data_IF_717344362215
#
_entry.id   IF_717344362215
#
_cell.length_a   1.000
_cell.length_b   1.000
_cell.length_c   1.000
_cell.angle_alpha   90.00
_cell.angle_beta   90.00
_cell.angle_gamma   90.00
#
_symmetry.space_group_name_H-M   'P 1'
#
loop_
_entity.id
_entity.type
_entity.pdbx_description
1 polymer ?
#
# COMPACT_ATOMS: atom_id res chain seq x y z
N UNK A 1 -1.49 8.00 6.76
CA UNK A 1 -1.29 7.30 7.20
C UNK A 1 -0.76 5.71 7.27
N UNK A 2 -0.58 5.48 6.59
CA UNK A 2 0.01 4.08 6.19
C UNK A 2 1.33 4.18 5.84
N UNK A 3 1.99 5.05 5.33
CA UNK A 3 3.18 5.60 4.78
C UNK A 3 4.02 5.99 6.06
N UNK A 4 3.12 6.73 7.05
CA UNK A 4 2.67 7.49 8.60
C UNK A 4 2.77 6.19 9.64
N UNK A 5 2.14 5.28 9.45
CA UNK A 5 2.34 4.07 10.59
C UNK A 5 3.04 3.34 10.22
N UNK A 6 4.37 3.31 8.80
CA UNK A 6 5.19 2.51 8.30
C UNK A 6 6.57 3.12 8.58
N UNK A 7 6.51 4.35 8.41
CA UNK A 7 7.91 5.39 8.36
C UNK A 7 7.92 5.37 9.90
N UNK A 8 7.66 5.34 11.12
CA UNK A 8 8.44 4.93 12.79
C UNK A 8 9.06 3.34 12.64
N UNK A 9 8.55 2.44 12.15
CA UNK A 9 8.97 1.38 12.07
C UNK A 9 10.26 1.54 11.25
N UNK A 10 10.07 1.73 9.82
CA UNK A 10 11.37 2.21 9.24
C UNK A 10 12.83 3.27 10.06
N UNK A 11 11.93 4.21 10.64
CA UNK A 11 12.72 4.97 11.29
C UNK A 11 13.60 4.02 12.22
N UNK A 12 13.15 2.91 13.47
CA UNK A 12 13.63 2.26 14.58
C UNK A 12 14.27 1.64 14.16
N UNK A 13 14.53 0.88 12.67
CA UNK A 13 15.26 0.15 12.00
C UNK A 13 16.28 1.06 11.40
N UNK A 14 16.61 2.12 11.21
CA UNK A 14 17.29 2.83 10.68
C UNK A 14 18.09 3.46 11.31
N UNK A 15 18.51 3.12 12.71
CA UNK A 15 19.58 3.20 13.73
C UNK A 15 21.19 2.99 13.47
N UNK A 16 21.60 3.94 12.62
CA UNK A 16 22.90 3.43 12.12
C UNK A 16 23.40 3.51 11.05
N UNK A 17 23.73 4.23 9.98
CA UNK A 17 24.54 4.22 8.54
C UNK A 17 23.36 4.93 7.34
N UNK A 18 23.63 6.38 7.51
CA UNK A 18 23.96 7.02 6.52
C UNK A 18 25.05 6.47 5.17
N UNK A 19 24.67 5.74 3.88
CA UNK A 19 25.55 5.45 2.73
C UNK A 19 25.88 3.54 3.08
N UNK A 20 24.82 2.75 2.73
CA UNK A 20 24.70 1.64 2.04
C UNK A 20 24.81 1.69 0.78
N UNK A 21 25.94 1.11 0.18
CA UNK A 21 26.03 1.15 -1.58
C UNK A 21 24.57 0.21 -2.06
N UNK A 22 24.56 -1.09 -0.95
CA UNK A 22 23.49 -1.98 -1.34
C UNK A 22 22.22 -1.86 -1.64
N UNK A 23 21.32 -0.30 -0.85
CA UNK A 23 20.68 -0.27 -1.12
C UNK A 23 20.18 0.53 -2.94
N UNK A 24 20.96 0.98 -3.59
CA UNK A 24 21.23 1.42 -5.29
C UNK A 24 21.02 0.46 -5.81
N UNK A 25 21.09 -1.05 -5.69
CA UNK A 25 20.29 -1.97 -6.59
C UNK A 25 19.52 -2.47 -6.15
N UNK A 26 18.34 -1.75 -5.78
CA UNK A 26 17.25 -2.80 -5.41
C UNK A 26 16.26 -3.34 -6.48
N UNK A 27 15.93 -4.36 -6.11
CA UNK A 27 14.78 -5.52 -6.70
C UNK A 27 13.75 -4.78 -7.39
N UNK A 28 13.71 -3.57 -7.49
CA UNK A 28 12.96 -3.00 -9.24
C UNK A 28 13.00 -3.76 -10.32
N UNK A 29 14.41 -3.86 -10.54
CA UNK A 29 14.41 -4.34 -12.10
C UNK A 29 14.27 -6.07 -11.85
N UNK A 30 14.78 -6.52 -10.54
CA UNK A 30 14.66 -8.17 -10.67
C UNK A 30 13.43 -8.75 -10.54
N UNK A 31 12.25 -7.52 -9.52
CA UNK A 31 10.58 -7.67 -9.98
C UNK A 31 10.22 -7.34 -11.77
N UNK A 32 10.77 -6.62 -11.96
CA UNK A 32 10.51 -6.64 -13.23
C UNK A 32 11.23 -7.43 -14.35
N UNK A 33 12.53 -7.96 -14.21
CA UNK A 33 12.64 -9.37 -15.21
C UNK A 33 11.98 -10.67 -14.90
N UNK A 34 11.18 -10.77 -14.11
CA UNK A 34 10.41 -11.79 -13.35
C UNK A 34 8.89 -11.86 -14.25
N UNK A 35 8.33 -10.75 -14.30
CA UNK A 35 7.29 -10.35 -14.93
C UNK A 35 7.09 -9.34 -16.58
N UNK A 36 6.33 -9.53 -16.97
CA UNK A 36 6.17 -8.87 -18.73
C UNK A 36 5.51 -8.04 -18.58
N UNK A 37 5.05 -7.39 -17.11
CA UNK A 37 4.37 -6.19 -17.09
C UNK A 37 5.01 -5.48 -16.55
N UNK A 38 4.10 -4.07 -17.72
CA UNK A 38 4.58 -3.24 -18.18
C UNK A 38 4.18 -2.10 -17.32
N UNK A 39 5.04 -1.43 -16.32
CA UNK A 39 4.40 -0.70 -15.38
C UNK A 39 4.52 0.96 -15.64
N UNK A 40 3.47 1.50 -15.37
CA UNK A 40 2.77 2.74 -15.62
C UNK A 40 3.81 4.07 -14.80
N UNK A 41 4.46 4.71 -15.87
CA UNK A 41 5.31 5.84 -15.16
C UNK A 41 4.86 6.97 -14.55
N UNK A 42 5.35 7.98 -14.01
CA UNK A 42 4.41 8.63 -13.07
C UNK A 42 3.36 9.69 -14.47
N UNK A 43 4.06 9.92 -15.36
CA UNK A 43 3.29 10.81 -15.77
C UNK A 43 1.78 10.48 -16.33
N UNK A 44 1.88 9.23 -16.69
CA UNK A 44 1.19 8.10 -16.93
C UNK A 44 -0.39 8.30 -16.19
N UNK A 45 0.64 7.93 -14.57
CA UNK A 45 -0.18 7.69 -13.24
C UNK A 45 -0.85 9.30 -12.80
N UNK A 46 -0.38 10.13 -13.57
CA UNK A 46 -0.98 11.96 -13.45
C UNK A 46 -1.66 11.78 -14.27
N UNK A 47 -1.88 11.73 -15.29
CA UNK A 47 -2.78 11.77 -16.36
C UNK A 47 -4.00 11.00 -16.14
N UNK A 48 -3.72 9.73 -15.55
CA UNK A 48 -4.36 8.57 -14.95
C UNK A 48 -5.76 9.53 -13.48
N UNK A 49 -5.16 9.88 -13.21
CA UNK A 49 -5.42 10.43 -11.93
C UNK A 49 -6.65 11.99 -11.97
N UNK A 50 -6.17 12.46 -13.10
CA UNK A 50 -6.91 13.40 -14.23
C UNK A 50 -8.62 13.31 -14.74
N UNK A 51 -8.24 12.06 -15.30
CA UNK A 51 -9.45 11.43 -15.37
C UNK A 51 -10.20 10.72 -14.43
N UNK A 52 -9.95 10.10 -13.65
CA UNK A 52 -10.47 9.61 -12.53
C UNK A 52 -11.01 10.53 -11.52
N UNK A 53 -10.58 11.69 -11.39
CA UNK A 53 -11.38 13.10 -10.91
C UNK A 53 -12.24 13.27 -11.56
N UNK A 54 -12.64 13.71 -12.96
CA UNK A 54 -13.39 13.73 -14.08
C UNK A 54 -14.42 12.78 -13.95
N UNK A 55 -14.35 11.67 -14.47
CA UNK A 55 -15.05 10.68 -14.66
C UNK A 55 -15.07 9.22 -13.72
N UNK A 56 -14.42 9.29 -12.85
CA UNK A 56 -14.48 8.14 -11.89
C UNK A 56 -13.22 7.52 -12.30
N UNK A 57 -12.72 6.07 -11.29
CA UNK A 57 -11.58 5.47 -11.71
C UNK A 57 -12.33 4.07 -12.23
N UNK A 58 -13.59 3.89 -12.12
CA UNK A 58 -14.11 2.66 -12.81
C UNK A 58 -13.71 1.40 -11.59
N UNK A 59 -12.85 1.59 -10.73
CA UNK A 59 -12.25 0.55 -9.90
C UNK A 59 -13.55 0.14 -8.61
N UNK A 60 -13.79 -1.39 -8.70
CA UNK A 60 -14.45 -1.68 -8.33
C UNK A 60 -14.36 -2.81 -7.33
N UNK A 61 -14.77 -2.79 -5.80
CA UNK A 61 -14.81 -3.83 -4.88
C UNK A 61 -13.68 -4.72 -5.25
N UNK A 62 -14.54 -5.97 -6.06
CA UNK A 62 -14.27 -7.15 -6.38
C UNK A 62 -12.60 -7.33 -7.00
N UNK A 63 -12.31 -6.09 -7.78
CA UNK A 63 -11.31 -5.81 -8.46
C UNK A 63 -9.83 -5.63 -7.94
N UNK A 64 -10.54 -5.35 -6.57
CA UNK A 64 -9.55 -4.76 -5.41
C UNK A 64 -8.75 -6.22 -4.99
N UNK A 65 -9.55 -7.14 -4.39
CA UNK A 65 -9.40 -8.40 -3.74
C UNK A 65 -8.18 -8.92 -4.09
N UNK A 66 -7.30 -9.10 -3.28
CA UNK A 66 -5.98 -10.01 -3.54
C UNK A 66 -4.68 -9.25 -2.53
N UNK A 67 -3.50 -9.95 -3.20
CA UNK A 67 -2.69 -8.87 -2.27
C UNK A 67 -1.87 -7.58 -3.37
N UNK A 68 -1.37 -7.48 -2.94
CA UNK A 68 -0.81 -6.01 -3.60
C UNK A 68 0.32 -5.57 -2.94
N UNK A 69 1.93 -5.68 -3.78
CA UNK A 69 3.17 -5.41 -3.43
C UNK A 69 3.35 -4.60 -3.89
N UNK A 70 3.96 -3.60 -2.95
CA UNK A 70 4.49 -1.97 -2.92
C UNK A 70 5.64 -2.11 -4.28
N UNK A 71 5.69 -1.30 -5.34
CA UNK A 71 6.44 -1.03 -6.08
C UNK A 71 6.52 0.25 -6.34
N UNK A 72 6.63 1.59 -5.97
CA UNK A 72 7.17 2.78 -6.27
C UNK A 72 6.19 3.91 -5.60
N UNK A 73 6.70 4.87 -4.82
CA UNK A 73 6.71 5.86 -4.14
C UNK A 73 7.15 7.21 -4.78
N UNK A 74 5.81 8.20 -4.94
CA UNK A 74 6.61 9.86 -4.75
C UNK A 74 6.11 10.30 -3.89
N UNK A 75 6.80 11.06 -3.58
CA UNK A 75 6.50 12.59 -2.25
C UNK A 75 5.69 13.24 -3.22
N UNK A 76 4.69 14.00 -2.37
CA UNK A 76 3.32 15.31 -2.53
C UNK A 76 4.65 16.26 -3.19
N UNK A 77 4.30 16.70 -4.41
CA UNK A 77 5.31 17.94 -5.52
C UNK A 77 6.37 17.28 -5.97
N UNK A 78 7.01 16.12 -5.39
CA UNK A 78 8.26 15.32 -6.12
C UNK A 78 7.69 14.81 -7.37
N UNK A 79 8.64 15.47 -8.76
CA UNK A 79 8.51 14.78 -9.51
C UNK A 79 9.69 13.40 -9.82
N UNK A 80 10.63 13.39 -8.85
CA UNK A 80 11.17 11.78 -8.87
C UNK A 80 10.47 11.34 -8.30
N UNK A 81 10.68 10.00 -8.21
CA UNK A 81 10.47 8.55 -7.51
C UNK A 81 11.14 8.42 -6.15
N UNK A 82 10.72 8.77 -4.64
CA UNK A 82 11.33 8.72 -3.24
C UNK A 82 12.04 7.03 -3.46
N UNK A 83 13.34 7.04 -4.13
CA UNK A 83 13.54 6.00 -4.39
C UNK A 83 14.47 5.38 -3.21
N UNK A 84 14.94 5.71 -2.12
CA UNK A 84 14.93 5.04 -0.73
C UNK A 84 13.66 4.33 -0.44
N UNK A 85 12.74 5.26 0.03
CA UNK A 85 11.38 5.10 0.52
C UNK A 85 10.88 3.43 -0.05
N UNK A 86 10.93 4.04 -1.73
CA UNK A 86 10.77 2.62 -2.81
C UNK A 86 10.98 1.33 -2.17
N UNK A 87 13.01 1.25 -2.47
CA UNK A 87 13.49 0.39 -1.79
C UNK A 87 13.43 -0.32 -0.79
N UNK A 88 13.03 0.79 0.51
CA UNK A 88 12.79 0.20 1.55
C UNK A 88 11.57 -0.74 1.50
N UNK A 89 10.63 -0.52 1.00
CA UNK A 89 9.20 -1.21 0.68
C UNK A 89 9.22 -2.34 0.31
N UNK A 90 10.65 -2.37 -0.84
CA UNK A 90 10.30 -3.65 -1.72
C UNK A 90 11.20 -4.93 -0.88
N UNK A 91 12.47 -4.12 0.14
CA UNK A 91 13.10 -4.99 0.61
C UNK A 91 12.63 -5.63 1.84
N UNK A 92 11.56 -4.86 2.16
CA UNK A 92 10.64 -5.40 3.45
C UNK A 92 9.37 -6.21 2.84
N UNK A 93 9.85 -6.50 1.83
CA UNK A 93 8.29 -7.36 1.22
C UNK A 93 6.82 -6.73 1.11
N UNK A 94 6.86 -5.12 1.66
CA UNK A 94 5.33 -4.80 2.17
C UNK A 94 4.47 -4.62 0.94
N UNK A 95 3.57 -5.05 1.62
CA UNK A 95 2.25 -5.14 0.80
C UNK A 95 1.02 -5.06 1.20
N UNK A 96 0.04 -4.72 0.82
CA UNK A 96 -1.61 -4.46 1.23
C UNK A 96 -2.19 -5.53 0.63
N UNK A 97 -3.20 -6.66 1.35
CA UNK A 97 -3.88 -7.37 0.96
C UNK A 97 -5.78 -7.00 1.18
N UNK A 98 -6.51 -6.88 0.05
CA UNK A 98 -8.07 -6.95 0.34
C UNK A 98 -8.76 -8.32 0.78
N UNK A 99 -8.97 -8.32 1.60
CA UNK A 99 -10.08 -9.61 1.67
C UNK A 99 -11.82 -9.17 1.86
N UNK A 100 -12.98 -9.67 0.94
CA UNK A 100 -13.77 -10.04 1.45
C UNK A 100 -14.25 -9.93 2.86
N UNK A 101 -15.04 -9.29 3.56
CA UNK A 101 -15.42 -9.40 4.63
C UNK A 101 -16.58 -10.04 4.99
N UNK A 102 -16.80 -11.36 5.23
CA UNK A 102 -18.04 -12.43 4.89
C UNK A 102 -18.72 -12.27 6.37
N UNK A 103 -18.26 -11.41 7.51
CA UNK A 103 -18.88 -11.00 8.89
C UNK A 103 -19.90 -9.90 8.91
N UNK A 104 -19.81 -9.33 7.41
CA UNK A 104 -20.84 -7.72 7.70
C UNK A 104 -21.57 -7.92 6.52
N UNK A 105 -22.85 -8.26 6.52
CA UNK A 105 -24.15 -7.68 5.46
C UNK A 105 -23.89 -6.49 4.24
N UNK A 106 -22.68 -5.89 4.82
CA UNK A 106 -22.61 -4.42 3.71
C UNK A 106 -21.45 -4.64 3.05
N UNK A 107 -22.54 -4.33 1.70
CA UNK A 107 -21.84 -4.57 0.40
C UNK A 107 -20.78 -3.97 -0.42
N UNK A 108 -19.86 -3.35 0.65
CA UNK A 108 -18.81 -2.56 0.36
C UNK A 108 -17.80 -2.59 1.39
N UNK A 109 -17.88 -3.75 2.38
CA UNK A 109 -16.46 -3.50 3.36
C UNK A 109 -15.72 -4.71 3.27
N UNK A 110 -14.62 -4.65 3.57
CA UNK A 110 -13.90 -5.16 3.32
C UNK A 110 -12.20 -5.28 4.22
N UNK A 111 -11.75 -6.39 4.44
CA UNK A 111 -10.75 -6.83 5.47
C UNK A 111 -9.15 -5.95 4.87
N UNK A 112 -8.65 -5.44 5.22
CA UNK A 112 -7.49 -4.65 5.26
C UNK A 112 -6.49 -5.25 5.61
N UNK A 113 -5.19 -5.90 5.64
CA UNK A 113 -4.19 -6.33 6.19
C UNK A 113 -2.84 -5.32 5.38
N UNK A 114 -2.09 -5.03 6.09
CA UNK A 114 -0.60 -4.47 5.91
C UNK A 114 0.80 -5.25 6.22
N UNK A 115 1.49 -6.02 5.25
CA UNK A 115 2.21 -6.78 6.05
C UNK A 115 3.95 -6.14 5.65
N UNK A 116 4.77 -6.03 6.86
CA UNK A 116 6.37 -6.02 6.80
C UNK A 116 6.64 -6.35 7.31
N UNK A 117 7.78 -7.39 6.38
CA UNK A 117 9.00 -8.80 6.92
C UNK A 117 9.94 -8.05 6.76
N UNK A 118 10.87 -8.47 7.67
CA UNK A 118 11.76 -8.22 7.67
C UNK A 118 12.72 -9.55 9.11
N UNK A 119 13.39 -10.58 7.65
CA UNK A 119 14.44 -11.67 8.05
C UNK A 119 13.25 -12.55 8.66
N UNK A 120 13.46 -12.83 9.70
CA UNK A 120 11.93 -13.98 10.35
C UNK A 120 11.12 -13.17 10.82
N UNK A 121 10.83 -11.97 10.99
CA UNK A 121 9.96 -11.25 11.59
C UNK A 121 8.95 -10.90 10.98
N UNK A 122 8.24 -10.69 11.19
CA UNK A 122 6.37 -9.64 10.12
C UNK A 122 5.76 -9.02 10.80
N UNK A 123 5.61 -7.54 10.81
CA UNK A 123 4.41 -6.83 11.47
C UNK A 123 3.41 -6.81 10.67
N UNK A 124 2.21 -7.19 11.14
CA UNK A 124 0.57 -7.04 10.35
C UNK A 124 0.06 -5.93 11.08
N UNK A 125 -0.62 -5.34 9.98
CA UNK A 125 -1.66 -4.15 11.07
C UNK A 125 -2.87 -4.89 9.82
N UNK A 126 -4.01 -5.19 10.93
CA UNK A 126 -5.50 -5.68 10.34
C UNK A 126 -6.51 -4.87 10.40
N UNK A 127 -7.35 -4.45 9.79
CA UNK A 127 -8.28 -3.44 10.05
C UNK A 127 -9.48 -3.38 8.83
N UNK A 128 -10.95 -2.31 8.93
CA UNK A 128 -10.86 -2.69 7.97
C UNK A 128 -11.31 -1.78 6.81
N UNK A 129 -11.88 -1.37 5.80
CA UNK A 129 -12.30 -0.49 4.52
C UNK A 129 -13.73 -0.65 4.13
N UNK A 130 -13.83 0.64 3.30
CA UNK A 130 -14.72 0.40 2.62
C UNK A 130 -14.85 1.81 1.19
N UNK A 131 -15.67 0.81 -0.12
CA UNK A 131 -15.59 2.04 -0.87
C UNK A 131 -16.46 2.97 -1.17
N UNK A 132 -16.16 4.44 -1.13
CA UNK A 132 -17.07 5.56 -1.08
C UNK A 132 -16.12 6.70 -2.45
N UNK A 133 -18.02 6.73 -3.27
CA UNK A 133 -17.74 7.76 -4.18
C UNK A 133 -17.50 7.62 -5.52
N UNK A 134 -17.87 8.51 -6.81
CA UNK A 134 -17.33 7.99 -7.98
C UNK A 134 -16.05 7.81 -8.44
N UNK A 135 -15.37 8.82 -8.12
CA UNK A 135 -13.36 8.73 -7.24
C UNK A 135 -13.60 7.61 -6.13
N UNK A 136 -13.43 6.27 -6.18
CA UNK A 136 -13.42 5.79 -5.35
C UNK A 136 -12.50 5.91 -4.51
N UNK A 137 -12.48 6.65 -3.49
CA UNK A 137 -12.14 6.95 -1.68
C UNK A 137 -12.57 5.59 -1.03
N UNK A 138 -11.03 5.13 -0.70
CA UNK A 138 -10.50 3.71 0.10
C UNK A 138 -10.59 4.25 1.82
N UNK A 139 -11.82 4.62 2.42
CA UNK A 139 -11.15 5.01 3.81
C UNK A 139 -11.22 3.84 4.55
N UNK A 140 -10.26 3.39 5.30
CA UNK A 140 -9.22 2.26 6.18
C UNK A 140 -9.22 2.86 7.69
N UNK A 141 -9.16 1.61 8.53
CA UNK A 141 -8.44 2.09 9.46
C UNK A 141 -7.63 0.87 10.24
N UNK A 142 -6.77 0.67 10.71
CA UNK A 142 -6.54 -1.09 11.59
C UNK A 142 -7.11 -0.69 12.87
N UNK A 143 -7.53 -1.93 14.03
CA UNK A 143 -7.59 -2.20 14.89
C UNK A 143 -7.03 -3.08 15.33
N UNK A 144 -5.65 -3.87 14.59
CA UNK A 144 -4.88 -5.12 15.23
C UNK A 144 -3.65 -4.21 14.42
N UNK A 145 -2.51 -4.40 15.35
CA UNK A 145 -1.14 -4.89 15.38
C UNK A 145 -0.40 -6.20 15.89
N UNK A 146 -0.20 -6.97 14.93
CA UNK A 146 0.88 -8.43 15.12
C UNK A 146 1.80 -8.04 14.92
N UNK A 147 3.35 -9.06 15.32
CA UNK A 147 4.46 -8.92 15.44
C UNK A 147 4.74 -10.52 15.41
N UNK A 148 4.90 -10.90 14.62
CA UNK A 148 5.10 -12.40 14.43
C UNK A 148 6.84 -12.51 14.17
N UNK A 149 6.98 -14.24 14.76
CA UNK A 149 8.17 -14.50 14.37
C UNK A 149 8.41 -16.46 13.53
N UNK A 150 8.17 -16.37 12.09
CA UNK A 150 8.05 -17.33 11.84
C UNK A 150 6.46 -17.72 12.12
N UNK A 151 5.58 -18.25 12.66
CA UNK A 151 4.81 -18.86 12.71
C UNK A 151 4.23 -18.38 14.13
N UNK A 152 4.81 -18.14 14.91
CA UNK A 152 4.70 -17.68 16.42
C UNK A 152 4.14 -16.44 16.41
N UNK A 153 3.10 -15.71 17.46
CA UNK A 153 2.50 -14.43 17.67
C UNK A 153 3.22 -14.02 19.06
N UNK A 154 4.17 -13.16 18.80
CA UNK A 154 5.29 -12.47 19.64
C UNK A 154 4.43 -11.25 20.28
N UNK A 155 3.73 -10.21 19.59
CA UNK A 155 2.90 -9.75 19.97
C UNK A 155 1.55 -9.56 19.15
N UNK A 156 0.41 -9.54 19.97
CA UNK A 156 -1.17 -8.79 19.71
C UNK A 156 -1.39 -8.22 20.25
N UNK A 157 -2.21 -7.10 19.69
CA UNK A 157 -2.69 -5.48 20.23
C UNK A 157 -3.44 -5.03 19.38
N UNK A 158 -4.87 -5.09 20.40
CA UNK A 158 -5.88 -4.59 19.57
C UNK A 158 -5.47 -2.38 19.62
N UNK A 159 -6.12 -2.00 18.72
CA UNK A 159 -5.65 -0.02 18.12
C UNK A 159 -7.00 -0.03 18.71
N UNK A 160 -7.38 1.28 19.21
CA UNK A 160 -8.69 2.10 19.32
C UNK A 160 -8.78 2.73 17.58
N UNK A 161 -10.20 2.15 17.28
CA UNK A 161 -10.53 2.72 15.63
C UNK A 161 -10.50 4.20 16.37
N UNK A 162 -9.97 5.09 15.38
CA UNK A 162 -10.09 6.07 14.73
C UNK A 162 -11.49 6.99 14.43
N UNK A 163 -11.68 8.07 15.39
CA UNK A 163 -12.97 8.51 14.96
C UNK A 163 -12.92 9.09 13.10
N UNK A 164 -14.25 9.19 12.44
CA UNK A 164 -14.17 9.41 11.22
C UNK A 164 -13.14 10.15 10.19
N UNK A 165 -12.95 11.17 11.29
CA UNK A 165 -11.95 12.80 10.33
C UNK A 165 -10.82 11.91 10.70
N UNK A 166 -10.26 10.72 11.68
CA UNK A 166 -9.04 10.16 11.55
C UNK A 166 -8.51 8.71 11.04
N UNK A 167 -9.85 8.42 10.26
CA UNK A 167 -9.42 7.58 9.02
C UNK A 167 -8.72 7.99 8.24
N UNK A 168 -7.66 6.78 8.00
CA UNK A 168 -6.86 7.08 6.85
C UNK A 168 -7.62 6.83 5.26
N UNK A 169 -7.50 7.14 4.44
CA UNK A 169 -7.70 6.65 2.92
C UNK A 169 -6.96 6.55 1.91
N UNK A 170 -7.11 6.05 0.78
CA UNK A 170 -6.53 5.76 -0.65
C UNK A 170 -7.42 6.74 -1.81
N UNK A 171 -7.33 8.08 -2.37
CA UNK A 171 -8.24 8.04 -3.10
C UNK A 171 -7.44 6.91 -5.08
N UNK A 172 -7.88 5.92 -5.26
CA UNK A 172 -8.45 5.31 -6.08
C UNK A 172 -7.69 6.02 -7.50
N UNK A 173 -6.59 5.57 -8.31
CA UNK A 173 -6.82 6.41 -9.27
C UNK A 173 -6.89 5.23 -10.65
N UNK A 174 -6.25 4.23 -11.08
CA UNK A 174 -6.72 2.97 -11.72
C UNK A 174 -5.72 2.18 -11.20
N UNK A 175 -6.40 1.08 -12.15
CA UNK A 175 -6.53 -0.45 -11.80
C UNK A 175 -6.20 -1.12 -13.54
N UNK A 176 -4.98 -1.49 -13.77
CA UNK A 176 -4.45 -1.66 -15.18
C UNK A 176 -5.77 -3.17 -15.27
N UNK A 177 -6.07 -2.93 -16.54
CA UNK A 177 -7.02 -4.42 -17.27
C UNK A 177 -7.13 -5.56 -16.82
N UNK A 178 -5.73 -6.11 -16.31
CA UNK A 178 -5.76 -7.31 -15.88
C UNK A 178 -5.60 -7.50 -14.89
N UNK A 179 -5.78 -6.44 -13.99
CA UNK A 179 -5.51 -6.46 -12.70
C UNK A 179 -4.31 -6.75 -12.29
N UNK A 180 -3.30 -6.39 -12.55
CA UNK A 180 -1.56 -6.42 -12.31
C UNK A 180 -0.89 -5.74 -11.60
N UNK A 181 -1.32 -4.20 -12.02
CA UNK A 181 -0.76 -3.04 -11.39
C UNK A 181 -1.89 -2.02 -10.37
N UNK A 182 -2.20 -1.71 -9.27
CA UNK A 182 -3.09 -0.74 -8.46
C UNK A 182 -2.34 0.33 -8.32
N UNK A 183 -2.54 1.79 -8.75
CA UNK A 183 -2.48 2.97 -8.24
C UNK A 183 -3.66 3.95 -7.96
N UNK A 184 -3.03 4.32 -6.07
CA UNK A 184 -3.77 5.36 -5.65
C UNK A 184 -2.88 6.78 -4.96
N UNK A 185 -3.70 7.46 -4.77
CA UNK A 185 -2.93 8.77 -3.64
C UNK A 185 -3.98 8.46 -2.54
N UNK A 186 -1.96 8.61 -1.45
CA UNK A 186 -2.69 8.82 -0.08
C UNK A 186 -2.62 9.76 0.59
N UNK A 187 -3.50 9.84 1.65
CA UNK A 187 -4.28 11.11 2.13
C UNK A 187 -3.11 12.44 2.36
N UNK A 188 -1.91 11.75 2.66
CA UNK A 188 -0.34 12.76 2.86
C UNK A 188 -0.34 13.14 1.36
N UNK A 189 -0.53 13.00 0.04
CA UNK A 189 -0.62 13.23 -1.33
C UNK A 189 0.44 12.27 -1.96
N UNK A 190 0.74 11.65 -1.34
CA UNK A 190 1.57 10.40 -2.06
C UNK A 190 1.24 10.09 -2.94
N UNK A 191 1.75 9.65 -4.28
CA UNK A 191 1.67 8.89 -5.12
C UNK A 191 2.17 7.30 -5.26
N UNK A 192 1.19 6.26 -5.60
CA UNK A 192 1.96 4.82 -4.88
C UNK A 192 1.37 4.19 -6.12
N UNK A 193 2.04 3.06 -6.41
CA UNK A 193 1.86 1.89 -7.25
C UNK A 193 2.00 0.95 -6.65
N UNK A 194 1.18 -0.10 -6.77
CA UNK A 194 1.21 -1.77 -6.50
C UNK A 194 1.19 -2.65 -7.43
N UNK A 195 1.79 -3.95 -7.37
CA UNK A 195 1.85 -5.15 -8.52
C UNK A 195 0.88 -5.80 -7.53
N UNK A 196 0.27 -6.94 -8.25
CA UNK A 196 -0.27 -7.96 -7.81
C UNK A 196 0.53 -9.14 -7.27
N UNK A 197 0.67 -9.63 -6.47
CA UNK A 197 1.58 -10.74 -5.76
C UNK A 197 1.12 -12.07 -5.62
#
# INVERSE_FOLDING_TARGET
ALVIAIIPVLFLLQGGKKNSPLLRRSNKEELLRNTSIKLPDKEKLINLERLAKDQGSGIEFESLIGNWKFVSVWKKGSDEEDVIFSSLLRVFTANIEFKKDISTDELYKFSVITSIQFGVFTINFSGSGYLKGKQPLLPFFFNLIELKSGSNVLLNRALREPVEKGKSFFALIALEENGEWLSARGQGGALILWMKG
#
